data_IF_578245939764
#
_entry.id   IF_578245939764
#
_cell.length_a   1.000
_cell.length_b   1.000
_cell.length_c   1.000
_cell.angle_alpha   90.00
_cell.angle_beta   90.00
_cell.angle_gamma   90.00
#
_symmetry.space_group_name_H-M   'P 1'
#
loop_
_entity.id
_entity.type
_entity.pdbx_description
1 polymer ?
#
# COMPACT_ATOMS: atom_id res chain seq x y z
N UNK A 1 43.71 42.54 9.47
CA UNK A 1 42.91 42.01 7.82
C UNK A 1 43.57 41.02 7.19
N UNK A 2 43.28 39.26 7.14
CA UNK A 2 44.69 38.47 6.67
C UNK A 2 43.86 38.37 4.86
N UNK A 3 42.81 39.35 4.83
CA UNK A 3 42.34 39.57 3.30
C UNK A 3 43.28 40.30 2.25
N UNK A 4 43.78 40.10 0.84
CA UNK A 4 44.32 40.54 0.36
C UNK A 4 42.71 41.69 -0.50
N UNK A 5 43.27 42.86 -0.80
CA UNK A 5 42.23 43.82 -1.05
C UNK A 5 41.39 43.61 -2.17
N UNK A 6 40.47 43.72 -2.34
CA UNK A 6 39.83 42.95 -3.80
C UNK A 6 40.30 43.70 -4.99
N UNK A 7 40.43 42.68 -6.18
CA UNK A 7 40.73 43.20 -7.84
C UNK A 7 39.80 44.20 -7.87
N UNK A 8 40.26 44.74 -9.21
CA UNK A 8 39.09 46.06 -10.03
C UNK A 8 38.10 45.02 -10.80
N UNK A 9 38.70 43.92 -11.09
CA UNK A 9 37.36 42.74 -11.76
C UNK A 9 36.19 42.63 -10.99
N UNK A 10 36.62 42.21 -9.02
CA UNK A 10 35.78 42.00 -8.36
C UNK A 10 34.67 43.22 -7.92
N UNK A 11 35.63 44.22 -8.23
CA UNK A 11 34.42 45.58 -7.78
C UNK A 11 33.69 45.87 -8.78
N UNK A 12 33.83 45.75 -10.34
CA UNK A 12 33.16 45.88 -11.60
C UNK A 12 31.55 46.06 -11.61
N UNK A 13 31.41 44.83 -10.56
CA UNK A 13 29.77 44.88 -10.06
C UNK A 13 29.38 46.06 -9.57
N UNK A 14 29.84 46.72 -8.35
CA UNK A 14 29.20 47.28 -7.57
C UNK A 14 29.32 48.81 -8.33
N UNK A 15 29.51 48.78 -10.00
CA UNK A 15 29.31 50.62 -10.17
C UNK A 15 28.27 50.53 -10.93
N UNK A 16 27.37 48.97 -11.48
CA UNK A 16 26.37 49.21 -12.09
C UNK A 16 25.36 50.36 -11.71
N UNK A 17 25.59 51.55 -12.66
CA UNK A 17 24.21 52.56 -12.33
C UNK A 17 22.87 51.82 -12.11
N UNK A 18 22.37 50.85 -12.62
CA UNK A 18 21.07 50.22 -12.76
C UNK A 18 20.57 49.16 -11.13
N UNK A 19 21.75 48.60 -11.17
CA UNK A 19 21.65 47.61 -9.61
C UNK A 19 21.72 49.10 -8.25
N UNK A 20 22.79 50.34 -8.30
CA UNK A 20 22.46 51.44 -7.58
C UNK A 20 21.45 52.03 -7.61
N UNK A 21 20.71 52.30 -8.68
CA UNK A 21 19.26 52.40 -8.54
C UNK A 21 18.10 51.94 -8.58
N UNK A 22 18.39 50.49 -8.00
CA UNK A 22 17.57 49.53 -7.72
C UNK A 22 17.60 49.86 -6.15
N UNK A 23 18.73 49.32 -5.97
CA UNK A 23 19.04 49.70 -4.28
C UNK A 23 18.54 50.74 -3.61
N UNK A 24 19.14 52.06 -4.00
CA UNK A 24 18.27 53.50 -3.70
C UNK A 24 17.01 52.82 -3.62
N UNK A 25 16.07 52.84 -4.60
CA UNK A 25 14.80 52.59 -4.20
C UNK A 25 14.23 51.94 -3.75
N UNK A 26 14.94 50.90 -3.25
CA UNK A 26 14.21 49.71 -2.18
C UNK A 26 14.62 50.47 -0.87
N UNK A 27 15.91 50.62 -0.62
CA UNK A 27 16.34 51.20 0.57
C UNK A 27 15.18 52.27 1.07
N UNK A 28 14.96 52.94 0.28
CA UNK A 28 14.05 54.27 0.23
C UNK A 28 12.72 53.49 0.58
N UNK A 29 12.18 52.91 0.11
CA UNK A 29 10.96 52.08 0.29
C UNK A 29 11.02 51.34 1.60
N UNK A 30 11.80 50.62 1.91
CA UNK A 30 12.10 49.86 3.06
C UNK A 30 11.86 50.59 4.24
N UNK A 31 13.00 52.08 4.54
CA UNK A 31 12.81 53.23 6.07
C UNK A 31 11.98 53.80 5.90
N UNK A 32 11.38 54.18 4.66
CA UNK A 32 10.03 55.48 4.65
C UNK A 32 8.71 54.41 4.65
N UNK A 33 8.56 53.92 3.88
CA UNK A 33 7.16 52.85 3.69
C UNK A 33 7.49 51.42 4.56
N UNK A 34 7.71 51.30 6.20
CA UNK A 34 8.39 50.04 6.75
C UNK A 34 6.83 49.19 6.84
N UNK A 35 5.42 50.01 7.34
CA UNK A 35 4.21 49.70 7.27
C UNK A 35 3.55 48.52 5.95
N UNK A 36 4.07 49.38 5.32
CA UNK A 36 3.34 48.50 3.50
C UNK A 36 4.54 47.24 3.04
N UNK A 37 5.65 47.43 3.49
CA UNK A 37 6.58 46.02 3.95
C UNK A 37 6.08 44.75 4.57
N UNK A 38 5.90 45.35 5.88
CA UNK A 38 5.37 44.08 6.77
C UNK A 38 3.77 43.71 6.12
N UNK A 39 3.05 44.59 5.73
CA UNK A 39 1.44 44.19 5.02
C UNK A 39 1.71 43.17 3.93
N UNK A 40 2.70 43.73 3.21
CA UNK A 40 3.19 42.62 2.24
C UNK A 40 3.84 41.38 2.29
N UNK A 41 4.81 41.54 3.12
CA UNK A 41 5.28 40.27 3.79
C UNK A 41 4.05 39.25 4.63
N UNK A 42 3.20 39.91 5.87
CA UNK A 42 2.65 39.13 6.04
C UNK A 42 1.07 38.75 5.05
N UNK A 43 0.62 39.68 3.53
CA UNK A 43 -0.17 38.49 3.18
C UNK A 43 0.37 37.79 1.85
N UNK A 44 2.19 37.91 1.82
CA UNK A 44 2.41 36.84 1.25
C UNK A 44 2.68 35.43 2.23
N UNK A 45 2.79 35.77 3.57
CA UNK A 45 2.47 34.58 4.44
C UNK A 45 1.46 33.80 4.77
N UNK A 46 0.26 34.39 4.56
CA UNK A 46 -0.92 34.47 4.53
C UNK A 46 -1.52 33.63 3.72
N UNK A 47 -1.06 33.93 2.48
CA UNK A 47 -1.43 32.91 0.74
C UNK A 47 -0.34 31.56 1.06
N UNK A 48 0.61 31.77 1.63
CA UNK A 48 1.63 30.76 1.53
C UNK A 48 1.17 29.80 2.55
N UNK A 49 0.56 30.02 3.95
CA UNK A 49 -0.39 29.20 4.86
C UNK A 49 -1.11 29.00 4.09
N UNK A 50 -2.15 29.38 3.02
CA UNK A 50 -3.19 28.89 2.55
C UNK A 50 -2.98 27.77 1.65
N UNK A 51 -1.65 28.10 0.77
CA UNK A 51 -1.55 27.44 -0.02
C UNK A 51 -0.80 25.97 0.22
N UNK A 52 -0.10 25.95 1.54
CA UNK A 52 0.20 25.06 2.18
C UNK A 52 -0.57 23.50 2.68
N UNK A 53 -1.64 24.27 2.88
CA UNK A 53 -2.50 24.05 3.63
C UNK A 53 -3.54 22.97 2.26
N UNK A 54 -3.28 23.20 1.05
CA UNK A 54 -4.11 22.82 -0.34
C UNK A 54 -3.28 22.21 -0.85
N UNK A 55 -2.20 21.75 -0.50
CA UNK A 55 -0.94 20.90 -0.90
C UNK A 55 -1.27 19.53 -0.32
N UNK A 56 -1.97 18.55 -0.79
CA UNK A 56 -1.82 16.78 -0.58
C UNK A 56 -0.90 16.58 -1.36
N UNK A 57 -0.09 15.55 -0.15
CA UNK A 57 0.68 14.63 -0.57
C UNK A 57 0.17 13.29 -1.06
N UNK A 58 -0.07 13.04 -2.42
CA UNK A 58 -0.25 11.37 -2.94
C UNK A 58 1.11 10.75 -3.48
N UNK A 59 1.41 10.14 -2.47
CA UNK A 59 2.19 8.66 -2.83
C UNK A 59 1.56 7.64 -3.66
N UNK A 60 2.18 7.73 -5.08
CA UNK A 60 1.96 6.54 -5.92
C UNK A 60 3.49 6.04 -5.81
N UNK A 61 3.40 4.43 -5.75
CA UNK A 61 4.37 3.46 -5.75
C UNK A 61 5.00 3.22 -7.13
N UNK A 62 4.40 3.05 -8.32
CA UNK A 62 4.65 2.95 -9.41
C UNK A 62 4.75 4.42 -10.19
N UNK A 63 4.19 5.51 -10.13
CA UNK A 63 4.25 6.94 -10.77
C UNK A 63 5.99 7.35 -10.57
N UNK A 64 6.31 6.78 -9.28
CA UNK A 64 8.07 7.36 -9.30
C UNK A 64 8.80 6.90 -9.89
N UNK A 65 8.43 5.86 -11.27
CA UNK A 65 9.11 5.37 -12.28
C UNK A 65 9.03 6.55 -13.69
N UNK A 66 10.13 6.70 -14.14
CA UNK A 66 10.33 7.58 -15.80
C UNK A 66 9.21 6.43 -16.44
N UNK A 67 8.17 7.18 -17.13
CA UNK A 67 7.08 6.78 -17.79
C UNK A 67 7.75 6.23 -19.11
N UNK A 68 9.27 6.29 -19.54
CA UNK A 68 9.47 5.55 -21.08
C UNK A 68 10.87 4.54 -19.98
N UNK A 69 10.85 3.93 -19.09
CA UNK A 69 11.29 2.91 -18.49
C UNK A 69 10.42 1.87 -18.96
N UNK A 70 11.31 0.62 -18.97
CA UNK A 70 10.80 -0.44 -19.64
C UNK A 70 9.78 -1.44 -18.73
N UNK A 71 10.63 -0.65 -17.05
CA UNK A 71 9.58 -1.48 -16.10
C UNK A 71 8.52 -0.68 -15.94
N UNK A 72 8.71 0.26 -16.25
CA UNK A 72 7.24 1.26 -16.09
C UNK A 72 6.12 0.58 -16.75
N UNK A 73 6.20 -0.02 -18.24
CA UNK A 73 5.31 -0.36 -18.85
C UNK A 73 4.81 -1.82 -18.79
N UNK A 74 6.09 -2.17 -18.28
CA UNK A 74 5.42 -3.87 -17.94
C UNK A 74 4.80 -3.84 -16.50
N UNK A 75 5.21 -3.38 -15.69
CA UNK A 75 4.65 -2.69 -14.53
C UNK A 75 2.91 -2.56 -14.94
N UNK A 76 2.75 -1.12 -15.90
CA UNK A 76 1.25 -1.07 -16.24
C UNK A 76 0.79 -2.16 -16.73
N UNK A 77 1.52 -2.64 -17.82
CA UNK A 77 0.90 -4.33 -18.43
C UNK A 77 0.58 -5.06 -17.25
N UNK A 78 1.22 -5.24 -16.25
CA UNK A 78 0.53 -6.01 -14.82
C UNK A 78 -0.44 -6.13 -14.03
N UNK A 79 -0.33 -4.12 -13.67
CA UNK A 79 -1.88 -3.86 -13.22
C UNK A 79 -2.95 -3.73 -14.19
N UNK A 80 -3.07 -3.69 -15.71
CA UNK A 80 -4.04 -3.76 -15.77
C UNK A 80 -4.81 -4.83 -16.57
N UNK A 81 -3.72 -6.19 -16.49
CA UNK A 81 -3.88 -7.92 -16.70
C UNK A 81 -4.31 -8.30 -15.48
N UNK A 82 -3.76 -7.97 -14.65
CA UNK A 82 -3.53 -8.72 -13.28
C UNK A 82 -4.35 -8.36 -11.98
N UNK A 83 -4.93 -7.01 -12.51
CA UNK A 83 -5.82 -6.09 -11.46
C UNK A 83 -4.51 -5.80 -10.10
N UNK A 84 -3.45 -5.40 -10.40
CA UNK A 84 -3.07 -4.74 -9.23
C UNK A 84 -1.56 -5.55 -9.26
N UNK A 85 -0.32 -4.90 -8.96
CA UNK A 85 0.95 -5.43 -8.80
C UNK A 85 1.69 -5.03 -7.23
N UNK A 86 1.26 -4.65 -6.36
CA UNK A 86 1.41 -4.09 -4.99
C UNK A 86 0.91 -5.38 -4.37
N UNK A 87 1.86 -6.15 -3.03
CA UNK A 87 1.18 -7.28 -2.25
C UNK A 87 0.63 -6.56 -1.39
N UNK A 88 -0.46 -6.83 -1.08
CA UNK A 88 -1.46 -6.98 -0.26
C UNK A 88 -1.50 -7.90 0.86
N UNK A 89 -1.51 -8.34 2.23
CA UNK A 89 -1.99 -9.54 2.40
C UNK A 89 -2.75 -9.47 4.34
N UNK A 90 -3.23 -10.37 4.35
CA UNK A 90 -3.80 -10.08 5.64
C UNK A 90 -3.68 -11.62 6.48
N UNK A 91 -2.35 -11.47 7.40
CA UNK A 91 -1.93 -12.08 8.35
C UNK A 91 -3.35 -12.38 9.56
N UNK A 92 -3.86 -13.72 9.36
CA UNK A 92 -4.86 -14.19 10.54
C UNK A 92 -3.97 -15.21 11.61
N UNK A 93 -4.33 -14.67 13.05
CA UNK A 93 -4.14 -15.59 14.08
C UNK A 93 -4.95 -16.14 14.53
N UNK A 94 -4.84 -17.60 14.86
CA UNK A 94 -6.10 -18.34 15.82
C UNK A 94 -6.28 -18.22 17.20
N UNK A 95 -4.48 -17.65 17.28
CA UNK A 95 -4.63 -18.36 19.04
C UNK A 95 -4.41 -19.40 19.09
N UNK A 96 -4.67 -20.42 18.62
CA UNK A 96 -4.62 -21.72 18.94
C UNK A 96 -3.68 -22.59 17.53
N UNK A 97 -3.14 -23.51 18.05
CA UNK A 97 -2.53 -24.82 17.45
C UNK A 97 -3.23 -25.31 16.31
N UNK A 98 -3.24 -25.70 15.54
CA UNK A 98 -4.23 -26.13 14.16
C UNK A 98 -5.24 -25.35 13.61
N UNK A 99 -5.77 -24.12 14.65
CA UNK A 99 -6.81 -23.30 14.23
C UNK A 99 -6.81 -22.92 12.63
N UNK A 100 -6.04 -22.79 12.01
CA UNK A 100 -5.97 -22.17 10.55
C UNK A 100 -6.79 -23.06 9.87
N UNK A 101 -6.72 -24.39 10.48
CA UNK A 101 -7.35 -25.21 9.09
C UNK A 101 -8.94 -26.07 9.21
N UNK A 102 -9.30 -25.57 10.59
CA UNK A 102 -10.33 -25.82 11.31
C UNK A 102 -11.32 -25.18 10.53
N UNK A 103 -12.92 -26.08 9.94
CA UNK A 103 -13.79 -25.36 9.14
C UNK A 103 -14.43 -24.33 9.35
N UNK A 104 -14.69 -23.86 10.53
CA UNK A 104 -14.97 -23.01 11.05
C UNK A 104 -13.84 -21.31 10.50
N UNK A 105 -12.55 -21.21 10.83
CA UNK A 105 -11.85 -21.02 10.28
C UNK A 105 -11.76 -20.76 9.01
N UNK A 106 -12.16 -22.01 8.01
CA UNK A 106 -11.68 -21.80 6.45
C UNK A 106 -12.98 -21.14 6.00
N UNK A 107 -14.23 -21.21 6.49
CA UNK A 107 -15.51 -20.29 5.87
C UNK A 107 -15.64 -18.68 6.34
N UNK A 108 -14.59 -18.57 7.73
CA UNK A 108 -14.27 -17.17 7.35
C UNK A 108 -13.56 -16.51 6.84
N UNK A 109 -12.28 -17.24 6.33
CA UNK A 109 -11.43 -17.03 5.20
C UNK A 109 -12.06 -16.84 3.81
N UNK A 110 -13.06 -17.58 3.46
CA UNK A 110 -14.14 -17.52 2.55
C UNK A 110 -14.62 -16.49 2.05
N UNK A 111 -15.03 -16.38 3.89
CA UNK A 111 -16.02 -14.80 3.93
C UNK A 111 -15.53 -13.79 3.58
N UNK A 112 -14.28 -13.45 4.15
CA UNK A 112 -13.22 -12.43 3.98
C UNK A 112 -12.80 -12.27 2.49
N UNK A 113 -12.47 -13.31 1.89
CA UNK A 113 -12.27 -13.27 0.87
C UNK A 113 -13.05 -12.58 -0.30
N UNK A 114 -14.56 -12.92 -0.02
CA UNK A 114 -15.62 -12.81 -0.96
C UNK A 114 -16.11 -11.20 -0.44
N UNK A 115 -15.93 -10.58 0.56
CA UNK A 115 -15.53 -9.31 0.91
C UNK A 115 -15.16 -8.57 -0.15
N UNK A 116 -13.70 -9.27 0.26
CA UNK A 116 -12.49 -8.24 -0.54
C UNK A 116 -12.72 -8.20 -2.40
N UNK A 117 -13.39 -9.25 -2.82
CA UNK A 117 -14.20 -9.84 -3.99
C UNK A 117 -14.38 -8.47 -5.12
N UNK A 118 -15.41 -7.70 -3.64
CA UNK A 118 -16.26 -6.62 -4.24
C UNK A 118 -15.61 -5.23 -4.52
N UNK A 119 -14.05 -5.64 -4.18
CA UNK A 119 -13.76 -4.12 -4.39
C UNK A 119 -12.54 -4.42 -5.46
N UNK A 120 -13.18 -3.81 -6.62
CA UNK A 120 -12.28 -3.96 -8.20
C UNK A 120 -10.59 -4.07 -8.17
N UNK A 121 -10.42 -3.41 -7.00
CA UNK A 121 -9.02 -2.72 -6.79
C UNK A 121 -8.11 -4.03 -6.47
N UNK A 122 -8.57 -5.07 -6.15
CA UNK A 122 -7.65 -6.54 -5.14
C UNK A 122 -8.27 -7.60 -6.51
N UNK A 123 -7.08 -7.93 -6.42
CA UNK A 123 -6.55 -9.55 -7.73
C UNK A 123 -7.63 -10.21 -7.03
N UNK A 124 -7.42 -11.88 -7.01
CA UNK A 124 -7.69 -12.96 -6.84
C UNK A 124 -7.02 -13.49 -5.74
N UNK A 125 -7.36 -14.10 -4.50
CA UNK A 125 -6.88 -14.28 -3.07
C UNK A 125 -5.87 -15.91 -3.43
N UNK A 126 -5.00 -15.57 -3.10
CA UNK A 126 -4.22 -16.64 -2.53
C UNK A 126 -4.01 -16.71 -0.83
N UNK A 127 -4.71 -17.96 -0.44
CA UNK A 127 -5.03 -18.40 0.43
C UNK A 127 -5.00 -19.78 1.19
N UNK A 128 -4.94 -20.34 2.21
CA UNK A 128 -5.44 -21.81 2.73
C UNK A 128 -6.35 -22.70 1.81
N UNK A 129 -7.93 -21.34 2.16
CA UNK A 129 -8.82 -21.89 1.61
C UNK A 129 -9.08 -21.89 0.36
N UNK A 130 -8.39 -21.11 -0.78
CA UNK A 130 -8.11 -21.91 -1.88
C UNK A 130 -7.67 -22.85 -2.29
N UNK A 131 -6.07 -23.02 -1.79
CA UNK A 131 -5.64 -24.35 -1.64
C UNK A 131 -6.46 -25.77 -1.26
N UNK A 132 -7.22 -25.67 -0.39
CA UNK A 132 -8.27 -26.79 -0.15
C UNK A 132 -9.50 -27.22 -1.10
N UNK A 133 -9.81 -25.72 -1.38
CA UNK A 133 -11.09 -26.17 -2.57
C UNK A 133 -10.05 -26.67 -3.81
N UNK A 134 -8.90 -25.94 -4.48
CA UNK A 134 -7.99 -26.68 -5.23
C UNK A 134 -7.84 -28.01 -4.90
N UNK A 135 -7.38 -28.33 -4.10
CA UNK A 135 -6.97 -29.82 -4.06
C UNK A 135 -8.50 -30.54 -3.97
N UNK A 136 -9.52 -30.33 -3.45
CA UNK A 136 -10.30 -30.76 -3.08
C UNK A 136 -10.99 -30.87 -4.79
N UNK A 137 -10.89 -30.01 -5.57
CA UNK A 137 -11.61 -30.04 -6.71
C UNK A 137 -10.78 -31.44 -7.83
N UNK A 138 -9.48 -31.04 -7.43
CA UNK A 138 -8.15 -32.12 -7.80
C UNK A 138 -8.31 -33.29 -7.56
N UNK A 139 -8.70 -34.29 -6.59
CA UNK A 139 -9.51 -35.49 -6.28
C UNK A 139 -10.62 -36.11 -6.36
N UNK A 140 -11.54 -34.67 -7.33
CA UNK A 140 -13.00 -35.30 -7.92
C UNK A 140 -12.51 -35.09 -9.07
N UNK A 141 -11.79 -35.38 -10.05
CA UNK A 141 -11.58 -35.47 -11.05
C UNK A 141 -11.60 -33.99 -11.83
N UNK A 142 -11.14 -32.88 -11.30
CA UNK A 142 -11.28 -31.71 -11.54
C UNK A 142 -12.52 -31.30 -11.63
N UNK A 143 -13.60 -31.65 -11.39
CA UNK A 143 -15.02 -30.74 -12.17
C UNK A 143 -15.35 -29.73 -11.22
N UNK A 144 -15.48 -28.84 -11.23
CA UNK A 144 -15.58 -27.53 -10.99
C UNK A 144 -16.88 -27.25 -9.79
N UNK A 145 -17.77 -28.46 -9.63
CA UNK A 145 -18.76 -28.10 -8.54
C UNK A 145 -17.98 -28.77 -7.56
N UNK A 146 -16.82 -29.18 -7.03
CA UNK A 146 -16.25 -29.68 -6.03
C UNK A 146 -15.13 -28.45 -6.04
N UNK A 147 -14.94 -27.11 -6.53
CA UNK A 147 -14.01 -26.30 -6.20
C UNK A 147 -14.89 -25.63 -4.65
N UNK A 148 -15.19 -26.01 -3.24
CA UNK A 148 -15.86 -25.54 -2.80
C UNK A 148 -15.18 -26.32 -0.97
N UNK A 149 -15.23 -25.20 0.02
CA UNK A 149 -15.09 -25.63 1.18
C UNK A 149 -15.71 -27.34 1.44
N UNK A 150 -14.75 -28.54 1.67
CA UNK A 150 -15.20 -29.58 1.92
C UNK A 150 -15.90 -29.63 3.24
N UNK A 151 -16.35 -31.09 3.41
CA UNK A 151 -17.08 -31.46 4.64
C UNK A 151 -15.98 -31.69 5.73
N UNK A 152 -16.46 -31.83 7.02
CA UNK A 152 -15.01 -32.50 7.40
C UNK A 152 -14.23 -33.82 7.84
N UNK A 153 -15.26 -34.85 6.99
CA UNK A 153 -14.99 -36.41 6.84
C UNK A 153 -13.81 -35.84 5.17
N UNK A 154 -14.27 -35.25 4.65
CA UNK A 154 -13.57 -34.65 3.51
C UNK A 154 -12.53 -34.36 3.85
N UNK A 155 -12.30 -33.18 4.26
CA UNK A 155 -11.23 -32.41 4.37
C UNK A 155 -9.93 -33.23 5.48
N UNK A 156 -10.63 -34.06 6.46
CA UNK A 156 -9.80 -35.46 6.83
C UNK A 156 -9.13 -36.02 5.91
N UNK A 157 -9.80 -36.54 4.97
CA UNK A 157 -9.22 -37.26 3.79
C UNK A 157 -8.35 -36.96 3.23
N UNK A 158 -8.54 -35.24 2.71
CA UNK A 158 -7.57 -34.01 2.42
C UNK A 158 -6.41 -34.14 2.91
N UNK A 159 -6.37 -34.11 3.84
CA UNK A 159 -5.14 -34.00 4.90
C UNK A 159 -4.33 -35.31 5.06
N UNK A 160 -4.99 -36.68 4.81
CA UNK A 160 -4.03 -37.75 4.66
C UNK A 160 -3.46 -37.57 3.16
N UNK A 161 -3.73 -37.37 2.17
CA UNK A 161 -3.34 -37.25 0.91
C UNK A 161 -2.35 -36.24 0.88
N UNK A 162 -2.55 -34.98 1.28
CA UNK A 162 -1.16 -33.90 1.13
C UNK A 162 -0.37 -34.36 1.96
N UNK A 163 -0.28 -35.05 3.04
CA UNK A 163 1.02 -35.75 3.51
C UNK A 163 2.22 -36.78 2.26
N UNK A 164 1.38 -36.82 1.37
CA UNK A 164 1.81 -38.01 0.01
C UNK A 164 2.67 -37.20 -0.73
N UNK A 165 1.88 -35.74 -1.11
CA UNK A 165 2.39 -34.96 -2.11
C UNK A 165 3.44 -33.96 -2.04
N UNK A 166 4.47 -34.75 -2.56
CA UNK A 166 5.60 -33.64 -2.50
C UNK A 166 5.99 -32.55 -2.81
N UNK A 167 5.17 -32.14 -3.49
CA UNK A 167 4.41 -30.55 -4.53
C UNK A 167 4.07 -29.79 -3.54
N UNK A 168 2.91 -29.94 -3.39
CA UNK A 168 1.77 -29.25 -2.76
C UNK A 168 2.62 -28.32 -1.26
N UNK A 169 3.56 -29.47 -0.60
CA UNK A 169 3.98 -28.83 0.83
C UNK A 169 4.47 -27.46 0.50
N UNK A 170 5.33 -27.14 -0.52
CA UNK A 170 5.78 -25.82 -0.38
C UNK A 170 4.60 -24.69 -0.49
N UNK A 171 3.58 -24.80 -1.38
CA UNK A 171 2.89 -23.85 -1.47
C UNK A 171 1.68 -23.48 0.29
N UNK A 172 1.83 -24.68 -0.05
CA UNK A 172 1.15 -24.61 2.44
C UNK A 172 1.79 -24.43 2.59
N UNK A 173 3.69 -23.91 2.93
CA UNK A 173 3.72 -23.58 3.84
C UNK A 173 4.69 -21.94 3.49
N UNK A 174 3.86 -21.60 2.41
CA UNK A 174 4.22 -19.89 2.56
C UNK A 174 2.78 -19.23 2.82
N UNK A 175 2.05 -20.26 3.31
CA UNK A 175 0.64 -18.87 3.31
C UNK A 175 0.30 -19.68 4.68
N UNK A 176 1.02 -20.69 5.18
CA UNK A 176 0.35 -21.25 6.84
C UNK A 176 1.70 -21.63 7.79
N UNK A 177 1.87 -20.89 8.87
CA UNK A 177 3.14 -21.54 9.70
C UNK A 177 3.02 -22.60 10.49
N UNK A 178 4.46 -23.35 10.96
CA UNK A 178 4.23 -24.87 11.02
C UNK A 178 3.72 -25.67 12.20
N UNK A 179 2.92 -24.14 12.75
CA UNK A 179 1.90 -24.34 13.72
C UNK A 179 0.40 -25.24 13.57
N UNK A 180 0.34 -23.86 12.47
CA UNK A 180 -1.05 -24.23 11.56
C UNK A 180 -2.25 -23.25 12.41
N UNK A 181 -1.38 -22.51 13.30
CA UNK A 181 -1.63 -21.24 14.10
C UNK A 181 -2.01 -20.21 13.45
N UNK A 182 -1.20 -19.74 13.05
CA UNK A 182 -1.11 -18.19 11.36
C UNK A 182 -1.20 -18.75 10.32
N UNK A 183 -2.24 -17.93 9.73
CA UNK A 183 -2.37 -18.28 8.23
C UNK A 183 -2.33 -16.99 7.54
N UNK A 184 -2.17 -16.62 5.72
CA UNK A 184 -1.80 -15.67 5.36
C UNK A 184 -3.09 -15.63 4.45
N UNK A 185 -3.74 -14.34 3.93
CA UNK A 185 -4.60 -14.21 2.37
C UNK A 185 -3.78 -13.14 1.90
N UNK A 186 -3.64 -13.52 0.84
CA UNK A 186 -2.46 -12.51 -0.01
C UNK A 186 -3.28 -11.86 -1.08
N UNK A 187 -3.05 -10.99 -1.68
CA UNK A 187 -3.96 -10.14 -2.90
C UNK A 187 -2.94 -9.57 -3.44
N UNK A 188 -3.02 -9.28 -4.63
CA UNK A 188 -2.41 -7.85 -5.23
C UNK A 188 -3.47 -6.65 -5.56
N UNK A 189 -3.37 -6.00 -5.36
CA UNK A 189 -3.94 -4.41 -4.92
C UNK A 189 -3.29 -3.56 -6.18
N UNK A 190 -4.32 -2.61 -7.09
CA UNK A 190 -3.81 -1.56 -7.89
C UNK A 190 -3.30 -0.37 -7.13
N UNK A 191 -2.22 0.55 -7.42
CA UNK A 191 -1.96 1.19 -7.03
C UNK A 191 -2.76 2.94 -7.09
N UNK A 192 -3.31 2.67 -6.06
CA UNK A 192 -4.38 3.69 -6.08
C UNK A 192 -4.29 4.73 -5.62
N UNK A 193 -2.86 5.07 -4.91
CA UNK A 193 -2.35 6.22 -3.93
C UNK A 193 -2.43 6.09 -2.24
N UNK A 194 -1.62 6.53 -1.86
CA UNK A 194 -1.66 6.44 -0.29
C UNK A 194 -2.80 7.03 0.39
N UNK A 195 -3.61 8.02 -0.38
CA UNK A 195 -4.63 8.72 0.57
C UNK A 195 -5.97 7.79 0.41
N UNK A 196 -5.97 7.18 -1.00
CA UNK A 196 -7.00 6.40 -0.94
C UNK A 196 -7.31 4.91 -0.71
N UNK A 197 -5.68 4.50 -0.56
CA UNK A 197 -5.49 3.29 0.51
C UNK A 197 -5.67 3.55 1.87
N UNK A 198 -5.14 4.76 2.51
CA UNK A 198 -5.43 4.48 3.99
C UNK A 198 -7.43 4.90 3.94
N UNK A 199 -8.17 5.64 3.32
CA UNK A 199 -9.94 5.84 3.34
C UNK A 199 -10.21 4.03 2.92
N UNK A 200 -9.73 3.46 1.93
CA UNK A 200 -10.32 2.10 2.18
C UNK A 200 -9.99 1.03 2.72
N UNK A 201 -8.89 0.91 3.57
CA UNK A 201 -8.13 0.84 4.80
C UNK A 201 -9.44 0.91 5.96
N UNK A 202 -9.42 2.47 6.35
CA UNK A 202 -10.42 2.47 7.14
C UNK A 202 -11.89 2.43 7.13
N UNK A 203 -12.47 1.84 5.75
CA UNK A 203 -13.65 1.12 5.46
C UNK A 203 -13.46 -0.44 5.52
N UNK A 204 -12.66 -0.62 5.39
CA UNK A 204 -12.06 -2.26 5.67
C UNK A 204 -12.09 -2.95 6.38
N UNK A 205 -11.45 -2.24 7.41
CA UNK A 205 -11.28 -2.73 9.26
C UNK A 205 -12.35 -3.17 9.55
N UNK A 206 -13.41 -2.59 9.91
CA UNK A 206 -14.48 -2.43 10.12
C UNK A 206 -15.36 -3.87 10.05
N UNK A 207 -15.27 -3.79 8.81
CA UNK A 207 -16.00 -5.43 7.93
C UNK A 207 -14.99 -6.53 8.61
N UNK A 208 -13.74 -6.59 8.41
CA UNK A 208 -12.92 -7.41 8.31
C UNK A 208 -13.20 -8.20 9.71
N UNK A 209 -13.26 -7.21 10.86
CA UNK A 209 -13.26 -7.29 12.11
C UNK A 209 -14.91 -7.50 12.78
N UNK A 210 -16.09 -7.62 11.61
CA UNK A 210 -17.09 -8.38 11.87
C UNK A 210 -16.97 -9.84 11.16
N UNK A 211 -16.17 -10.44 10.35
CA UNK A 211 -16.43 -11.76 9.56
C UNK A 211 -14.93 -12.31 11.12
N UNK A 212 -13.95 -11.37 11.61
CA UNK A 212 -13.03 -12.28 11.95
C UNK A 212 -12.94 -11.25 13.18
N UNK A 213 -13.57 -12.00 14.49
CA UNK A 213 -13.67 -11.58 15.75
C UNK A 213 -12.37 -11.62 16.58
N UNK A 214 -12.20 -9.77 16.61
CA UNK A 214 -11.07 -9.80 17.28
C UNK A 214 -11.30 -10.54 18.78
N UNK A 215 -12.06 -10.79 19.67
CA UNK A 215 -11.90 -11.78 20.56
C UNK A 215 -11.03 -13.19 20.34
N UNK A 216 -11.73 -13.78 18.98
CA UNK A 216 -10.84 -14.87 18.24
C UNK A 216 -10.10 -14.55 17.55
N UNK A 217 -9.49 -13.96 17.26
CA UNK A 217 -8.31 -14.32 16.32
C UNK A 217 -7.68 -12.66 16.21
N UNK A 218 -6.62 -12.56 16.15
CA UNK A 218 -5.80 -11.03 15.85
C UNK A 218 -5.39 -10.98 14.51
N UNK A 219 -5.64 -10.07 13.73
CA UNK A 219 -5.91 -10.09 12.10
C UNK A 219 -4.55 -8.70 12.14
N UNK A 220 -3.41 -9.02 11.24
CA UNK A 220 -2.85 -7.76 10.66
C UNK A 220 -2.75 -7.52 9.29
N UNK A 221 -2.73 -6.55 9.10
CA UNK A 221 -2.85 -5.68 7.76
C UNK A 221 -1.51 -5.50 7.11
N UNK A 222 -0.80 -5.69 6.38
CA UNK A 222 0.47 -5.99 5.79
C UNK A 222 0.60 -5.89 4.16
N UNK A 223 1.99 -5.16 3.70
CA UNK A 223 2.20 -5.11 2.42
C UNK A 223 2.89 -3.46 1.80
N UNK A 224 3.51 -3.39 1.16
CA UNK A 224 3.53 -2.16 0.86
C UNK A 224 2.72 -1.16 0.55
N UNK A 225 2.05 -1.39 0.41
CA UNK A 225 0.76 -0.28 -0.06
C UNK A 225 -0.01 0.27 1.04
N UNK A 226 0.52 0.21 2.46
CA UNK A 226 0.05 0.37 3.79
C UNK A 226 0.76 1.28 4.54
#
# INVERSE_FOLDING_TARGET
SFLPPPSAKQIKHLDRRAINRILHRVDHWVHHYRWRVYATVLVVIGISLYGANKITTVGYVVDDLPKKDVIYTDLKFFESNFRGVLPFEISVDTREPGGALKLKTLYKINRLQKLLAQYPQFSEPVSVAEGIKFSYQGLNDGDPKYYIIPNVEELARLSSYAGTAKGNQRMFRSIIDSTQQVTRVSFQVADIGSIKMKSLLDELRPRIDSILDPADYTVKLTGNSI
#
